data_IF_214943018880
#
_entry.id   IF_214943018880
#
_cell.length_a   1.000
_cell.length_b   1.000
_cell.length_c   1.000
_cell.angle_alpha   90.00
_cell.angle_beta   90.00
_cell.angle_gamma   90.00
#
_symmetry.space_group_name_H-M   'P 1'
#
loop_
_entity.id
_entity.type
_entity.pdbx_description
1 polymer ?
#
# COMPACT_ATOMS: atom_id res chain seq x y z
N UNK A 1 -1.34 -26.67 -1.30
CA UNK A 1 -1.14 -24.99 -1.05
C UNK A 1 -2.75 -24.23 -0.65
N UNK A 2 -2.24 -23.36 0.16
CA UNK A 2 -3.70 -22.58 0.82
C UNK A 2 -4.54 -21.76 -0.25
N UNK A 3 -5.51 -22.16 -0.25
CA UNK A 3 -6.59 -22.15 -1.09
C UNK A 3 -6.78 -20.71 -1.46
N UNK A 4 -6.87 -19.77 -2.81
CA UNK A 4 -7.06 -18.03 -2.91
C UNK A 4 -8.15 -18.26 -2.25
N UNK A 5 -8.27 -17.31 -0.83
CA UNK A 5 -9.59 -16.87 -0.17
C UNK A 5 -10.34 -15.89 -1.50
N UNK A 6 -11.46 -16.59 -1.84
CA UNK A 6 -11.53 -16.18 -3.51
C UNK A 6 -12.89 -15.13 -2.91
N UNK A 7 -13.36 -14.70 -1.59
CA UNK A 7 -14.46 -14.46 -1.53
C UNK A 7 -14.54 -13.06 0.16
N UNK A 8 -13.04 -12.58 0.05
CA UNK A 8 -13.20 -11.92 1.54
C UNK A 8 -13.05 -10.58 0.60
N UNK A 9 -13.83 -9.13 0.75
CA UNK A 9 -13.57 -8.33 0.40
C UNK A 9 -12.56 -7.97 1.39
N UNK A 10 -11.62 -6.81 1.52
CA UNK A 10 -11.14 -6.25 2.62
C UNK A 10 -11.09 -4.46 2.24
N UNK A 11 -11.89 -4.01 2.77
CA UNK A 11 -12.17 -2.33 3.04
C UNK A 11 -10.30 -1.64 3.33
N UNK A 12 -10.39 -0.34 2.77
CA UNK A 12 -9.12 0.03 2.58
C UNK A 12 -9.61 1.66 2.18
N UNK A 13 -8.66 2.34 3.55
CA UNK A 13 -8.32 3.50 3.23
C UNK A 13 -7.33 4.19 2.90
N UNK A 14 -7.46 4.98 1.34
CA UNK A 14 -6.62 5.71 0.83
C UNK A 14 -6.63 7.40 1.38
N UNK A 15 -5.58 7.75 2.04
CA UNK A 15 -5.33 9.31 2.25
C UNK A 15 -4.47 9.67 0.97
N UNK A 16 -4.49 10.78 0.50
CA UNK A 16 -3.87 11.53 -0.95
C UNK A 16 -4.11 13.21 -1.16
N UNK A 17 -3.31 13.57 -2.03
CA UNK A 17 -2.96 14.78 -2.27
C UNK A 17 -4.34 15.12 -2.96
N UNK A 18 -5.06 16.60 -2.75
CA UNK A 18 -6.33 16.58 -3.71
C UNK A 18 -6.57 16.42 -5.01
N UNK A 19 -5.18 17.52 -5.29
CA UNK A 19 -4.78 17.17 -6.73
C UNK A 19 -5.10 16.11 -7.92
N UNK A 20 -4.79 14.89 -7.36
CA UNK A 20 -4.94 13.65 -7.49
C UNK A 20 -6.08 12.81 -7.71
N UNK A 21 -7.37 13.34 -7.02
CA UNK A 21 -8.44 12.70 -6.59
C UNK A 21 -9.26 12.22 -8.00
N UNK A 22 -8.40 12.53 -8.99
CA UNK A 22 -9.18 11.63 -10.67
C UNK A 22 -8.62 10.04 -10.87
N UNK A 23 -7.47 10.04 -10.17
CA UNK A 23 -6.54 8.68 -10.14
C UNK A 23 -6.70 8.23 -8.47
N UNK A 24 -8.04 7.87 -8.02
CA UNK A 24 -7.33 7.12 -6.88
C UNK A 24 -7.13 6.03 -6.59
N UNK A 25 -6.92 5.12 -7.86
CA UNK A 25 -6.08 3.60 -7.89
C UNK A 25 -4.78 4.12 -8.78
N UNK A 26 -4.29 5.17 -9.08
CA UNK A 26 -2.73 5.45 -9.51
C UNK A 26 -1.96 4.86 -8.46
N UNK A 27 -0.78 4.10 -9.04
CA UNK A 27 0.43 3.53 -8.51
C UNK A 27 1.62 4.58 -9.35
N UNK A 28 1.37 5.39 -9.36
CA UNK A 28 2.31 6.29 -10.50
C UNK A 28 3.36 6.92 -9.31
N UNK A 29 2.61 8.40 -8.82
CA UNK A 29 3.56 8.56 -7.40
C UNK A 29 4.64 7.42 -6.54
N UNK A 30 3.97 6.17 -6.06
CA UNK A 30 5.09 4.95 -5.58
C UNK A 30 6.22 5.01 -6.62
N UNK A 31 5.29 4.40 -7.79
CA UNK A 31 6.99 4.34 -8.58
C UNK A 31 7.63 5.44 -9.46
N UNK A 32 7.14 6.73 -9.13
CA UNK A 32 8.17 8.11 -9.13
C UNK A 32 9.39 7.72 -7.92
N UNK A 33 8.75 8.07 -6.96
CA UNK A 33 9.56 7.99 -5.39
C UNK A 33 10.07 6.80 -4.62
N UNK A 34 9.52 5.41 -4.86
CA UNK A 34 9.69 4.33 -4.54
C UNK A 34 8.87 4.74 -3.04
N UNK A 35 9.78 3.76 -2.41
CA UNK A 35 8.61 3.31 -0.83
C UNK A 35 9.12 2.69 0.09
N UNK A 36 8.59 2.18 0.94
CA UNK A 36 9.06 1.36 2.29
C UNK A 36 9.09 -0.04 1.27
N UNK A 37 7.85 -0.35 0.95
CA UNK A 37 7.68 -1.53 0.22
C UNK A 37 7.62 -1.59 -1.72
N UNK A 38 8.30 -0.70 -2.19
CA UNK A 38 8.37 -0.51 -3.52
C UNK A 38 9.83 0.18 -3.77
N UNK A 39 10.39 -0.45 -4.73
CA UNK A 39 11.65 0.47 -5.60
C UNK A 39 11.12 0.84 -6.84
N UNK A 40 12.07 2.11 -6.85
CA UNK A 40 12.00 3.38 -8.12
C UNK A 40 11.46 2.68 -9.40
N UNK A 41 10.44 3.09 -10.06
CA UNK A 41 9.94 2.24 -11.74
C UNK A 41 8.55 0.83 -10.84
N UNK A 42 8.40 0.44 -9.77
CA UNK A 42 7.43 -0.20 -9.07
C UNK A 42 6.05 0.20 -8.93
N UNK A 43 4.88 0.41 -9.51
CA UNK A 43 3.99 0.68 -9.03
C UNK A 43 3.61 0.07 -7.43
N UNK A 44 2.69 0.68 -6.91
CA UNK A 44 2.50 0.24 -5.67
C UNK A 44 1.39 1.17 -4.99
N UNK A 45 0.32 0.86 -4.51
CA UNK A 45 -1.11 1.47 -4.06
C UNK A 45 -0.75 1.34 -2.24
N UNK A 46 -0.44 2.47 -1.79
CA UNK A 46 -0.37 2.11 -0.21
C UNK A 46 -1.70 2.49 0.38
N UNK A 47 -2.77 1.88 1.57
CA UNK A 47 -3.90 2.26 2.09
C UNK A 47 -3.92 1.94 3.19
N UNK A 48 -4.39 2.15 4.19
CA UNK A 48 -4.50 1.63 5.63
C UNK A 48 -5.77 0.45 5.46
N UNK A 49 -5.93 -0.15 6.66
CA UNK A 49 -6.72 -1.24 6.87
C UNK A 49 -8.01 -0.34 8.43
N UNK A 50 -7.63 0.96 8.91
CA UNK A 50 -8.31 1.70 9.11
C UNK A 50 -8.70 3.21 8.91
N UNK A 51 -9.29 3.87 8.71
CA UNK A 51 -9.28 5.28 8.76
C UNK A 51 -8.83 5.79 9.60
N UNK A 52 -8.55 5.79 10.71
CA UNK A 52 -7.50 6.68 11.93
C UNK A 52 -6.48 6.80 11.47
N UNK A 53 -5.82 5.53 10.81
CA UNK A 53 -4.25 5.14 10.32
C UNK A 53 -4.27 5.59 8.95
N UNK A 54 -5.15 5.61 8.18
CA UNK A 54 -5.04 6.48 6.51
C UNK A 54 -4.63 7.72 7.02
N UNK A 55 -5.13 8.38 7.61
CA UNK A 55 -4.85 10.13 8.28
C UNK A 55 -3.85 10.02 9.00
N UNK A 56 -3.42 9.43 9.81
CA UNK A 56 -2.20 9.26 10.64
C UNK A 56 -0.70 9.24 9.58
N UNK A 57 -1.00 8.20 9.02
CA UNK A 57 0.31 8.02 8.12
C UNK A 57 0.48 9.11 7.06
N UNK A 58 -0.54 9.23 6.53
CA UNK A 58 -0.58 11.11 5.72
C UNK A 58 -0.22 12.27 6.11
N UNK A 59 -0.10 12.50 7.52
CA UNK A 59 0.25 13.41 8.49
C UNK A 59 1.85 13.26 9.16
N UNK A 60 2.47 12.05 8.60
CA UNK A 60 3.40 12.10 9.21
C UNK A 60 5.11 12.94 9.17
N UNK A 61 4.06 13.90 8.42
CA UNK A 61 5.52 15.33 7.96
C UNK A 61 5.09 16.34 8.95
N UNK A 62 5.59 17.28 9.50
CA UNK A 62 5.50 18.22 10.10
C UNK A 62 4.34 19.06 9.64
N UNK A 63 4.26 19.18 8.37
CA UNK A 63 3.12 20.49 7.91
C UNK A 63 1.91 19.28 7.45
N UNK A 64 0.81 19.84 8.11
CA UNK A 64 -0.42 19.02 7.36
C UNK A 64 -0.73 19.42 6.08
N UNK A 65 -0.88 18.79 5.52
CA UNK A 65 -1.75 19.32 3.82
C UNK A 65 -2.95 18.96 3.90
N UNK A 66 -4.01 19.56 3.00
CA UNK A 66 -4.89 19.61 2.52
C UNK A 66 -4.98 17.81 2.14
N UNK A 67 -5.62 16.92 2.25
CA UNK A 67 -6.37 15.51 2.14
C UNK A 67 -7.44 15.02 1.51
N UNK A 68 -7.63 14.29 0.43
CA UNK A 68 -8.92 13.42 0.36
C UNK A 68 -8.90 12.28 0.84
N UNK A 69 -9.34 11.36 1.38
CA UNK A 69 -9.84 9.98 2.13
C UNK A 69 -10.38 9.45 1.01
N UNK A 70 -10.23 8.14 -0.03
CA UNK A 70 -10.73 7.52 -0.39
C UNK A 70 -11.64 6.39 0.29
N UNK A 71 -12.45 5.43 0.35
CA UNK A 71 -12.57 4.36 0.72
C UNK A 71 -12.30 3.04 -0.61
N UNK A 72 -11.57 2.20 -0.13
CA UNK A 72 -11.40 1.31 -1.63
C UNK A 72 -11.69 -0.07 -0.81
N UNK A 73 -12.62 -0.87 -1.81
CA UNK A 73 -12.43 -2.07 -2.28
C UNK A 73 -11.32 -2.98 -2.56
N UNK A 74 -10.71 -4.00 -1.87
CA UNK A 74 -10.41 -5.37 -2.60
C UNK A 74 -10.08 -6.72 -2.32
N UNK A 75 -10.89 -7.07 -3.68
CA UNK A 75 -10.89 -8.18 -3.87
C UNK A 75 -10.27 -9.27 -4.11
N UNK A 76 -10.17 -10.45 -3.54
CA UNK A 76 -9.05 -11.65 -4.24
C UNK A 76 -7.53 -11.55 -4.01
N UNK A 77 -7.40 -10.66 -3.43
CA UNK A 77 -5.99 -9.83 -3.00
C UNK A 77 -5.10 -11.47 -2.06
N UNK A 78 -4.15 -12.02 -2.76
CA UNK A 78 -3.23 -12.62 -1.29
C UNK A 78 -2.43 -12.00 -0.81
N UNK A 79 -2.46 -11.17 0.53
CA UNK A 79 -1.66 -10.31 1.10
C UNK A 79 -0.89 -11.60 1.88
N UNK A 80 0.52 -11.05 1.88
CA UNK A 80 0.84 -11.66 2.97
C UNK A 80 1.25 -10.50 4.33
N UNK A 81 0.70 -11.38 5.65
CA UNK A 81 0.82 -10.79 6.99
C UNK A 81 2.04 -10.97 7.58
N UNK A 82 2.80 -9.57 7.26
CA UNK A 82 4.32 -9.07 7.91
C UNK A 82 3.93 -8.67 9.06
N UNK A 83 2.79 -8.83 9.80
CA UNK A 83 2.56 -8.17 11.18
C UNK A 83 2.38 -9.28 12.21
N UNK A 84 2.29 -10.77 11.46
CA UNK A 84 2.65 -11.99 12.41
C UNK A 84 4.00 -12.28 12.05
N UNK A 85 4.63 -12.88 13.08
CA UNK A 85 6.50 -13.41 13.02
C UNK A 85 6.27 -14.27 12.69
N UNK A 86 5.58 -15.46 12.94
CA UNK A 86 5.91 -16.68 11.47
C UNK A 86 5.97 -16.14 10.22
N UNK A 87 5.49 -15.38 9.53
CA UNK A 87 5.02 -14.83 8.50
C UNK A 87 6.45 -14.13 7.79
N UNK A 88 7.01 -13.51 8.63
CA UNK A 88 8.46 -13.12 8.56
C UNK A 88 9.21 -13.83 9.20
N UNK A 89 9.36 -14.74 10.12
CA UNK A 89 10.28 -16.07 10.29
C UNK A 89 10.27 -16.97 9.29
N UNK A 90 9.41 -17.35 8.23
CA UNK A 90 9.47 -18.14 6.97
C UNK A 90 9.93 -17.57 6.22
N UNK A 91 10.19 -16.22 6.10
CA UNK A 91 11.17 -15.81 5.12
C UNK A 91 12.64 -15.22 6.00
N UNK A 92 12.95 -15.71 6.90
CA UNK A 92 13.91 -15.76 7.30
C UNK A 92 14.24 -13.79 7.65
N UNK A 93 13.27 -13.03 8.10
CA UNK A 93 13.08 -11.26 8.36
C UNK A 93 12.89 -11.76 9.97
N UNK A 94 13.08 -10.71 10.41
CA UNK A 94 12.41 -10.31 12.00
C UNK A 94 11.48 -9.12 12.12
N UNK A 95 11.01 -8.96 13.12
CA UNK A 95 9.81 -7.19 13.20
C UNK A 95 10.38 -5.90 12.82
N UNK A 96 11.67 -6.35 13.20
CA UNK A 96 12.63 -4.55 13.06
C UNK A 96 12.50 -4.64 11.51
N UNK A 97 12.28 -5.36 10.77
CA UNK A 97 12.39 -4.61 9.39
C UNK A 97 11.23 -3.57 8.68
N UNK A 98 10.24 -3.54 9.92
CA UNK A 98 8.98 -2.45 9.88
C UNK A 98 9.96 -0.93 10.19
N UNK A 99 10.74 -0.92 11.07
CA UNK A 99 11.93 -0.08 11.28
C UNK A 99 12.93 0.38 10.33
N UNK A 100 13.07 -0.50 9.55
CA UNK A 100 14.38 -0.15 8.78
C UNK A 100 14.03 1.59 8.02
N UNK A 101 15.45 1.92 8.40
CA UNK A 101 15.37 3.15 7.60
C UNK A 101 15.93 3.07 5.59
N UNK A 102 14.47 2.48 4.91
CA UNK A 102 14.96 2.48 3.82
C UNK A 102 15.17 3.50 2.65
N UNK A 103 14.85 4.41 3.09
CA UNK A 103 15.48 5.76 2.25
C UNK A 103 16.67 5.76 2.78
N UNK A 104 17.41 5.67 3.63
CA UNK A 104 19.07 6.21 3.89
C UNK A 104 19.48 5.13 3.09
N UNK A 105 19.01 3.53 3.18
CA UNK A 105 19.78 2.15 2.69
C UNK A 105 19.75 2.62 0.67
N UNK A 106 18.27 3.45 0.52
CA UNK A 106 18.54 3.52 -1.05
C UNK A 106 19.36 4.72 -1.70
N UNK A 107 19.60 5.85 -0.61
CA UNK A 107 20.30 7.20 -0.79
C UNK A 107 21.79 6.39 -0.54
N UNK A 108 22.12 5.53 0.03
CA UNK A 108 23.44 4.69 -0.45
C UNK A 108 23.83 3.67 -1.07
N UNK A 109 22.79 3.73 -2.55
CA UNK A 109 23.05 2.96 -3.20
C UNK A 109 22.57 1.25 -2.70
N UNK A 110 22.08 1.25 -1.67
CA UNK A 110 21.74 -0.07 -1.07
C UNK A 110 20.40 -0.88 -1.62
N UNK A 111 20.26 -1.97 -1.42
CA UNK A 111 18.92 -2.52 -1.87
C UNK A 111 18.28 -2.76 -0.43
N UNK A 112 16.97 -1.94 0.22
CA UNK A 112 16.58 -1.90 1.11
C UNK A 112 16.16 -3.62 1.85
N UNK A 113 16.30 -4.27 2.79
CA UNK A 113 14.92 -5.54 3.18
C UNK A 113 13.63 -5.70 2.28
N UNK A 114 13.22 -4.62 2.51
CA UNK A 114 11.57 -4.58 2.60
C UNK A 114 11.97 -4.85 0.72
N UNK A 115 12.66 -4.53 0.38
CA UNK A 115 12.59 -4.84 -1.04
C UNK A 115 13.11 -5.78 -1.77
N UNK A 116 13.71 -6.89 -1.02
CA UNK A 116 14.21 -7.98 -1.32
C UNK A 116 13.13 -8.97 -0.61
N UNK A 117 12.61 -8.35 0.00
CA UNK A 117 11.24 -9.16 1.13
C UNK A 117 10.26 -9.29 -0.26
N UNK A 118 9.65 -7.97 -0.70
CA UNK A 118 9.11 -7.92 -1.80
C UNK A 118 9.28 -8.79 -3.00
N UNK A 119 9.99 -8.72 -3.20
CA UNK A 119 10.74 -9.96 -4.66
C UNK A 119 10.39 -10.96 -4.08
N UNK A 120 10.89 -11.52 -3.23
CA UNK A 120 10.44 -13.24 -2.66
C UNK A 120 8.66 -13.31 -2.53
N UNK A 121 7.93 -12.40 -1.97
CA UNK A 121 6.73 -12.52 -1.79
C UNK A 121 6.31 -12.65 -3.06
N UNK A 122 6.40 -11.53 -4.18
CA UNK A 122 6.20 -11.77 -5.74
C UNK A 122 6.28 -13.27 -6.15
N UNK A 123 7.60 -13.60 -6.14
CA UNK A 123 7.66 -14.97 -6.23
C UNK A 123 6.87 -15.92 -6.35
N UNK A 124 6.48 -15.87 -4.53
CA UNK A 124 5.35 -16.91 -4.05
C UNK A 124 4.20 -16.96 -3.99
N UNK A 125 3.67 -15.25 -5.13
CA UNK A 125 2.49 -15.20 -5.59
C UNK A 125 1.38 -14.22 -4.97
N UNK A 126 2.06 -13.56 -3.76
CA UNK A 126 1.55 -12.40 -3.53
C UNK A 126 1.62 -11.48 -4.02
N UNK A 127 0.30 -10.47 -3.83
CA UNK A 127 0.06 -9.67 -4.74
C UNK A 127 0.18 -8.30 -3.90
N UNK A 128 0.49 -8.42 -2.63
CA UNK A 128 0.87 -7.65 -1.28
C UNK A 128 1.55 -8.22 -0.51
N UNK A 129 1.40 -7.12 0.63
CA UNK A 129 1.46 -7.13 2.07
C UNK A 129 1.09 -6.36 3.29
N UNK A 130 0.57 -6.77 4.20
CA UNK A 130 -0.26 -5.98 5.61
C UNK A 130 1.50 -5.65 6.27
N UNK A 131 1.61 -4.39 6.58
CA UNK A 131 2.20 -4.26 7.87
C UNK A 131 2.12 -3.31 8.36
N UNK A 132 2.54 -3.02 9.88
CA UNK A 132 2.20 -2.38 11.22
C UNK A 132 2.38 -0.80 10.43
N UNK A 133 1.52 0.12 10.77
CA UNK A 133 1.60 1.38 10.66
C UNK A 133 2.63 2.06 11.44
N UNK A 134 3.35 2.75 11.16
CA UNK A 134 4.67 3.92 12.03
C UNK A 134 3.91 4.76 13.11
N UNK A 135 2.61 5.55 12.07
CA UNK A 135 1.79 6.41 12.94
C UNK A 135 1.27 6.35 13.73
N UNK A 136 0.49 5.31 13.52
CA UNK A 136 -0.82 4.47 14.53
C UNK A 136 -0.70 3.33 14.93
N UNK A 137 0.00 3.31 16.89
CA UNK A 137 -0.20 1.87 17.13
C UNK A 137 -1.24 1.27 17.01
N UNK A 138 -1.24 -0.18 16.49
CA UNK A 138 -1.98 -0.92 16.22
C UNK A 138 -2.78 -0.74 15.22
N UNK A 139 -3.14 0.03 14.51
CA UNK A 139 -3.17 0.58 12.97
C UNK A 139 -2.41 -0.24 11.92
N UNK A 140 -2.96 -0.89 10.88
CA UNK A 140 -2.63 -1.58 9.59
C UNK A 140 -2.13 -1.48 8.48
N UNK A 141 -1.38 -1.30 7.52
CA UNK A 141 -0.93 -0.77 6.45
C UNK A 141 -0.81 -1.63 5.36
N UNK A 142 -1.75 -1.46 4.24
CA UNK A 142 -1.61 -2.15 2.78
C UNK A 142 -0.31 -1.81 1.79
N UNK A 143 0.45 -2.30 1.51
CA UNK A 143 0.98 -2.22 0.66
C UNK A 143 0.92 -3.65 -0.80
N UNK A 144 -0.17 -2.82 -2.01
CA UNK A 144 -0.33 -3.25 -3.07
C UNK A 144 0.86 -3.57 -4.49
N UNK A 145 1.03 -4.43 -4.97
CA UNK A 145 2.01 -4.35 -6.23
C UNK A 145 1.15 -4.59 -7.35
N UNK A 146 -0.22 -5.29 -7.57
CA UNK A 146 -0.31 -5.83 -8.55
C UNK A 146 -1.95 -5.69 -8.13
N UNK A 147 -2.55 -5.20 -9.36
CA UNK A 147 -4.26 -4.80 -9.43
C UNK A 147 -4.94 -4.51 -10.93
N UNK A 148 -5.82 -4.68 -10.78
CA UNK A 148 -6.81 -4.49 -11.85
C UNK A 148 -6.24 -4.71 -12.95
N UNK A 149 -5.42 -5.85 -13.15
CA UNK A 149 -4.69 -6.01 -14.69
C UNK A 149 -5.12 -7.78 -14.72
N UNK A 150 -5.05 -8.57 -15.75
CA UNK A 150 -5.44 -10.33 -15.83
C UNK A 150 -4.55 -10.78 -15.29
N UNK A 151 -5.85 -11.33 -13.98
CA UNK A 151 -5.24 -12.36 -12.99
C UNK A 151 -4.42 -11.57 -11.69
N UNK A 152 -4.74 -10.79 -11.85
CA UNK A 152 -4.24 -9.75 -10.22
C UNK A 152 -5.86 -9.39 -9.64
N UNK A 153 -5.81 -9.12 -8.16
CA UNK A 153 -7.00 -9.08 -7.40
C UNK A 153 -7.61 -7.40 -8.13
N UNK A 154 -8.82 -7.40 -7.74
CA UNK A 154 -10.14 -6.31 -8.03
C UNK A 154 -9.49 -5.37 -6.94
N UNK A 155 -9.38 -4.07 -7.34
CA UNK A 155 -9.29 -2.49 -6.42
C UNK A 155 -10.15 -1.52 -7.07
N UNK A 156 -11.18 -1.26 -6.12
CA UNK A 156 -12.39 -0.01 -6.79
C UNK A 156 -12.36 1.02 -5.48
N UNK A 157 -12.47 2.10 -6.16
CA UNK A 157 -12.72 3.05 -5.23
C UNK A 157 -14.28 3.12 -5.27
N UNK A 158 -14.91 3.43 -3.68
CA UNK A 158 -16.45 3.59 -3.63
C UNK A 158 -16.36 5.01 -3.93
N UNK A 159 -17.49 4.70 -4.98
CA UNK A 159 -17.86 6.14 -5.02
C UNK A 159 -19.19 6.26 -5.84
N UNK A 160 -20.61 5.78 -4.92
CA UNK A 160 -21.55 5.05 -5.81
C UNK A 160 -22.09 6.61 -6.13
N UNK A 161 -22.23 7.81 -6.02
CA UNK A 161 -22.54 8.51 -6.78
C UNK A 161 -21.56 9.48 -7.33
N UNK A 162 -20.59 8.77 -7.93
CA UNK A 162 -19.57 9.91 -9.07
C UNK A 162 -19.06 11.04 -8.82
N UNK A 163 -19.01 11.42 -7.51
CA UNK A 163 -18.56 12.65 -6.52
C UNK A 163 -16.87 12.83 -7.02
N UNK A 164 -15.75 11.43 -7.46
CA UNK A 164 -15.03 11.86 -7.34
C UNK A 164 -14.56 12.36 -8.50
N UNK A 165 -13.78 13.10 -9.20
CA UNK A 165 -13.24 14.04 -10.72
C UNK A 165 -13.16 13.05 -11.46
N UNK A 166 -13.43 13.04 -12.94
CA UNK A 166 -12.68 12.42 -13.84
C UNK A 166 -11.48 12.51 -14.70
N UNK A 167 -11.00 13.91 -14.34
CA UNK A 167 -9.67 14.07 -14.90
C UNK A 167 -9.38 15.16 -13.75
N UNK A 168 -7.53 15.56 -14.28
CA UNK A 168 -6.95 16.98 -13.31
C UNK A 168 -8.06 18.04 -14.00
N UNK A 169 -8.94 18.10 -14.62
CA UNK A 169 -9.65 19.49 -14.85
C UNK A 169 -10.86 19.75 -14.20
N UNK A 170 -10.98 18.67 -13.62
CA UNK A 170 -12.42 19.19 -13.21
C UNK A 170 -12.45 19.51 -12.03
N UNK A 171 -11.89 20.25 -11.26
CA UNK A 171 -11.48 21.21 -10.26
C UNK A 171 -11.44 22.71 -10.56
N UNK A 172 -11.51 23.14 -11.73
CA UNK A 172 -11.40 24.08 -12.66
C UNK A 172 -12.65 24.60 -13.38
#
# INVERSE_FOLDING_TARGET
>A
MPDRNSGDILKLWRAFVPRWAFAPLSGEGAARFGGRWNPVGASTIYAARELSTAWAEYNQGFVQHPAIIAQLELAGARLADTTASAVLESYGEAADIHRCEWRQELDAGRIPTTHRLRERLIADGFDGVIYPSFMSPGGTCVALWRWNTPGSPELRAIDPEGRLPKTAASWL
#
